data_IF_156187444942
#
_entry.id   IF_156187444942
#
_cell.length_a   1.000
_cell.length_b   1.000
_cell.length_c   1.000
_cell.angle_alpha   90.00
_cell.angle_beta   90.00
_cell.angle_gamma   90.00
#
_symmetry.space_group_name_H-M   'P 1'
#
loop_
_entity.id
_entity.type
_entity.pdbx_description
1 polymer ?
#
# COMPACT_ATOMS: atom_id res chain seq x y z
N UNK A 1 -6.88 19.57 4.34
CA UNK A 1 -5.76 18.57 4.70
C UNK A 1 -5.37 18.81 6.41
N UNK A 2 -5.57 17.33 6.76
CA UNK A 2 -5.36 17.55 8.17
C UNK A 2 -3.92 17.57 8.88
N UNK A 3 -3.81 19.14 9.63
CA UNK A 3 -2.74 19.19 10.38
C UNK A 3 -1.73 18.92 11.06
N UNK A 4 -2.78 17.65 11.32
CA UNK A 4 -2.84 16.94 13.26
C UNK A 4 -1.34 16.09 13.46
N UNK A 5 -0.42 16.56 14.24
CA UNK A 5 0.48 15.84 14.64
C UNK A 5 0.32 14.73 15.47
N UNK A 6 1.73 14.05 15.76
CA UNK A 6 1.57 12.63 17.00
C UNK A 6 1.92 14.04 18.13
N UNK A 7 1.29 13.46 19.29
CA UNK A 7 1.68 14.14 20.48
C UNK A 7 3.10 14.10 20.95
N UNK A 8 3.56 15.09 21.23
CA UNK A 8 4.64 15.23 22.27
C UNK A 8 5.37 14.05 23.01
N UNK A 9 4.74 13.70 23.95
CA UNK A 9 5.37 12.68 24.53
C UNK A 9 3.56 11.77 24.36
N UNK A 10 4.20 9.96 24.67
CA UNK A 10 2.80 9.19 24.93
C UNK A 10 2.30 9.32 26.44
N UNK A 11 1.08 8.36 27.21
CA UNK A 11 0.33 8.86 27.89
C UNK A 11 1.59 7.92 29.10
N UNK A 12 2.78 7.49 28.91
CA UNK A 12 3.43 6.69 29.57
C UNK A 12 4.98 7.72 29.80
N UNK A 13 4.48 9.15 29.29
CA UNK A 13 5.70 10.04 29.55
C UNK A 13 6.85 10.35 28.71
N UNK A 14 7.00 8.81 27.52
CA UNK A 14 8.07 8.94 26.44
C UNK A 14 8.02 9.66 25.06
N UNK A 15 9.06 10.82 25.47
CA UNK A 15 8.73 11.85 24.27
C UNK A 15 9.16 10.88 22.44
N UNK A 16 8.16 11.46 22.04
CA UNK A 16 8.26 10.84 20.39
C UNK A 16 9.56 11.06 19.75
N UNK A 17 10.04 12.12 20.04
CA UNK A 17 12.04 12.25 19.51
C UNK A 17 12.95 11.48 20.09
N UNK A 18 12.46 11.01 21.22
CA UNK A 18 13.28 10.20 21.71
C UNK A 18 13.02 8.41 21.51
N UNK A 19 12.28 8.24 20.60
CA UNK A 19 11.90 6.81 20.51
C UNK A 19 11.21 6.57 19.01
N UNK A 20 12.11 5.46 18.21
CA UNK A 20 11.07 5.38 16.96
C UNK A 20 10.06 4.58 17.23
N UNK A 21 9.23 5.07 15.83
CA UNK A 21 8.06 4.02 15.20
C UNK A 21 8.21 3.07 14.69
N UNK A 22 7.44 2.15 14.72
CA UNK A 22 7.53 0.74 14.29
C UNK A 22 7.65 1.07 12.42
N UNK A 23 7.46 1.63 11.59
CA UNK A 23 7.45 2.02 10.39
C UNK A 23 8.62 2.79 9.71
N UNK A 24 9.46 3.34 11.41
CA UNK A 24 10.52 4.12 10.79
C UNK A 24 11.79 3.13 10.69
N UNK A 25 11.86 2.40 10.67
CA UNK A 25 12.95 1.18 10.40
C UNK A 25 13.57 1.06 9.02
N UNK A 26 12.94 1.88 7.80
CA UNK A 26 13.48 1.63 6.66
C UNK A 26 13.77 3.22 6.76
N UNK A 27 14.99 4.05 5.50
CA UNK A 27 15.29 4.98 4.58
C UNK A 27 14.33 5.98 4.60
N UNK A 28 13.44 5.25 4.27
CA UNK A 28 11.99 5.98 3.07
C UNK A 28 11.31 6.67 4.31
N UNK A 29 11.34 6.32 5.43
CA UNK A 29 10.04 7.18 6.30
C UNK A 29 11.50 7.57 7.36
N UNK A 30 12.62 8.16 7.46
CA UNK A 30 13.15 8.43 8.27
C UNK A 30 12.85 10.29 8.72
N UNK A 31 12.62 10.80 9.87
CA UNK A 31 12.32 11.72 10.50
C UNK A 31 11.41 12.06 11.19
N UNK A 32 10.58 12.45 11.89
CA UNK A 32 9.33 12.93 13.02
C UNK A 32 8.73 11.91 12.78
N UNK A 33 8.12 11.74 14.15
CA UNK A 33 6.73 10.88 13.81
C UNK A 33 5.09 11.26 13.50
N UNK A 34 4.48 10.45 12.44
CA UNK A 34 3.69 11.31 11.72
C UNK A 34 2.15 10.15 11.92
N UNK A 35 0.73 11.03 12.02
CA UNK A 35 -0.42 10.38 12.05
C UNK A 35 -0.51 9.61 10.54
N UNK A 36 -1.05 8.41 11.08
CA UNK A 36 -1.70 7.07 9.84
C UNK A 36 -1.93 7.76 8.33
N UNK A 37 -2.75 9.14 8.59
CA UNK A 37 -3.33 10.01 7.05
C UNK A 37 -2.15 10.79 6.38
N UNK A 38 -1.63 11.39 7.23
CA UNK A 38 -0.24 11.83 7.12
C UNK A 38 0.75 11.24 6.09
N UNK A 39 0.86 9.46 6.92
CA UNK A 39 2.16 9.26 6.36
C UNK A 39 1.88 8.79 4.86
N UNK A 40 0.17 8.69 4.39
CA UNK A 40 -0.18 8.21 3.40
C UNK A 40 -0.60 8.84 2.60
N UNK A 41 -0.63 10.45 2.63
CA UNK A 41 -1.31 11.23 1.77
C UNK A 41 -0.73 12.18 2.05
N UNK A 42 0.33 12.77 2.48
CA UNK A 42 0.79 14.10 2.70
C UNK A 42 2.69 14.12 2.76
N UNK A 43 3.30 12.81 3.79
CA UNK A 43 4.40 12.71 3.70
C UNK A 43 5.11 13.11 1.94
N UNK A 44 6.23 13.67 2.18
CA UNK A 44 7.17 13.86 0.61
C UNK A 44 7.53 12.28 -0.13
N UNK A 45 7.56 11.25 0.53
CA UNK A 45 7.56 9.57 -0.15
C UNK A 45 5.74 9.79 -0.63
N UNK A 46 4.98 9.46 -0.14
CA UNK A 46 3.48 9.42 -0.21
C UNK A 46 3.33 9.92 -1.40
N UNK A 47 3.90 11.23 -1.51
CA UNK A 47 3.12 12.21 -2.88
C UNK A 47 4.17 11.58 -3.88
N UNK A 48 5.52 11.09 -3.31
CA UNK A 48 6.12 10.80 -4.99
C UNK A 48 5.52 9.36 -5.63
N UNK A 49 5.51 8.12 -4.22
CA UNK A 49 4.79 7.20 -5.03
C UNK A 49 4.04 6.52 -5.28
N UNK A 50 2.76 7.33 -4.42
CA UNK A 50 0.82 7.58 -4.44
C UNK A 50 0.47 8.41 -4.82
N UNK A 51 -0.73 7.74 -5.40
CA UNK A 51 -2.30 8.43 -6.08
C UNK A 51 -2.72 8.31 -5.05
N UNK A 52 -2.91 8.43 -3.84
CA UNK A 52 -3.93 7.89 -2.57
C UNK A 52 -4.56 8.73 -2.94
N UNK A 53 -5.94 8.48 -2.41
CA UNK A 53 -7.21 9.10 -2.53
C UNK A 53 -8.31 8.52 -1.07
N UNK A 54 -8.96 9.18 -0.54
CA UNK A 54 -10.37 8.82 0.26
C UNK A 54 -11.13 7.97 -0.18
N UNK A 55 -11.27 8.18 -1.02
CA UNK A 55 -12.44 6.64 -2.01
C UNK A 55 -11.54 5.56 -2.38
N UNK A 56 -10.15 5.56 -2.12
CA UNK A 56 -9.18 4.10 -2.33
C UNK A 56 -9.48 3.20 -0.85
N UNK A 57 -9.10 4.19 -0.12
CA UNK A 57 -9.40 3.64 1.28
C UNK A 57 -10.99 3.22 2.04
N UNK A 58 -11.55 4.22 1.87
CA UNK A 58 -12.91 4.14 2.44
C UNK A 58 -14.11 3.64 1.59
N UNK A 59 -13.73 3.69 0.02
CA UNK A 59 -14.32 3.14 -1.12
C UNK A 59 -15.94 3.66 -0.98
N UNK A 60 -15.83 5.07 -0.79
CA UNK A 60 -17.19 6.01 -1.02
C UNK A 60 -17.91 5.31 0.11
N UNK A 61 -17.79 4.92 1.32
CA UNK A 61 -18.33 4.88 2.43
C UNK A 61 -19.16 5.97 2.85
N UNK A 62 -20.05 6.43 3.25
CA UNK A 62 -20.77 7.23 3.78
C UNK A 62 -21.04 7.32 5.00
N UNK A 63 -20.61 7.09 5.98
CA UNK A 63 -20.58 6.86 7.87
C UNK A 63 -22.51 7.22 7.89
N UNK A 64 -23.04 8.28 7.00
CA UNK A 64 -24.38 8.84 7.67
C UNK A 64 -25.39 7.98 6.74
N UNK A 65 -25.00 6.98 6.16
CA UNK A 65 -25.81 5.61 5.69
C UNK A 65 -26.00 4.88 7.06
N UNK A 66 -24.66 4.39 7.31
CA UNK A 66 -24.49 3.35 8.35
C UNK A 66 -25.14 3.58 9.83
N UNK A 67 -25.41 5.15 9.92
CA UNK A 67 -26.29 5.44 11.52
C UNK A 67 -27.38 4.47 11.09
N UNK A 68 -27.74 3.97 12.63
CA UNK A 68 -29.06 3.22 12.75
C UNK A 68 -30.24 4.40 13.03
N UNK A 69 -29.82 5.22 13.00
CA UNK A 69 -31.10 6.48 12.78
C UNK A 69 -30.99 7.03 11.52
N UNK A 70 -30.66 6.67 10.47
CA UNK A 70 -30.43 6.63 9.43
C UNK A 70 -32.50 6.53 9.01
N UNK A 71 -33.54 7.45 9.15
CA UNK A 71 -34.63 7.00 8.31
C UNK A 71 -34.67 8.26 7.07
N UNK A 72 -35.38 7.52 6.17
CA UNK A 72 -35.90 8.55 5.31
C UNK A 72 -37.34 9.39 5.37
N UNK A 73 -36.78 10.40 6.63
CA UNK A 73 -37.93 11.36 6.53
C UNK A 73 -38.22 12.61 5.63
N UNK A 74 -39.35 12.37 5.50
CA UNK A 74 -40.03 13.52 4.31
C UNK A 74 -39.44 15.10 4.87
N UNK A 75 -39.93 15.27 5.93
CA UNK A 75 -40.21 16.73 6.57
C UNK A 75 -39.32 17.20 7.92
N UNK A 76 -38.03 16.27 7.91
CA UNK A 76 -37.11 16.86 9.49
C UNK A 76 -36.11 17.32 8.86
N UNK A 77 -35.40 18.75 9.19
CA UNK A 77 -34.32 19.04 9.35
C UNK A 77 -32.37 18.31 10.21
N UNK A 78 -33.62 17.43 11.28
CA UNK A 78 -32.95 15.98 11.94
C UNK A 78 -32.63 15.22 11.63
N UNK A 79 -31.61 14.91 10.82
CA UNK A 79 -31.35 13.51 9.90
C UNK A 79 -31.53 12.03 11.01
N UNK A 80 -31.29 12.76 12.88
CA UNK A 80 -31.79 11.79 13.62
C UNK A 80 -33.23 11.49 14.52
N UNK A 81 -33.66 12.73 14.19
CA UNK A 81 -35.36 12.20 14.69
C UNK A 81 -35.34 12.47 16.15
N UNK A 82 -34.65 13.12 16.79
CA UNK A 82 -34.55 13.09 18.08
C UNK A 82 -33.60 11.96 18.69
N UNK A 83 -33.14 11.03 18.34
CA UNK A 83 -32.18 10.40 18.54
C UNK A 83 -30.98 10.96 19.33
N UNK A 84 -30.20 9.65 20.07
CA UNK A 84 -28.59 10.12 20.95
C UNK A 84 -28.02 10.36 20.16
N UNK A 85 -26.51 11.02 20.18
CA UNK A 85 -25.51 11.13 19.69
C UNK A 85 -24.93 9.55 19.70
N UNK A 86 -24.69 8.98 18.14
CA UNK A 86 -24.22 8.11 17.47
C UNK A 86 -22.72 8.48 17.41
N UNK A 87 -21.59 7.70 17.50
CA UNK A 87 -20.38 7.87 16.74
C UNK A 87 -19.93 7.01 15.79
N UNK A 88 -20.30 6.89 14.48
CA UNK A 88 -19.72 6.60 13.22
C UNK A 88 -18.30 6.97 13.08
N UNK A 89 -18.21 5.64 12.56
CA UNK A 89 -16.42 5.35 12.35
C UNK A 89 -16.50 4.77 10.94
N UNK A 90 -15.65 5.74 9.93
CA UNK A 90 -15.75 5.23 8.98
C UNK A 90 -14.98 4.45 8.57
N UNK A 91 -15.48 2.83 7.81
CA UNK A 91 -15.36 1.79 7.50
C UNK A 91 -14.26 1.53 6.21
N UNK A 92 -12.83 0.60 6.79
CA UNK A 92 -12.09 0.25 5.45
C UNK A 92 -11.93 -1.45 5.63
N UNK A 93 -12.48 -1.89 4.32
CA UNK A 93 -12.01 -3.39 3.98
C UNK A 93 -10.93 -3.39 3.98
N UNK A 94 -9.90 -4.09 5.13
CA UNK A 94 -8.41 -3.74 5.26
C UNK A 94 -7.36 -4.79 4.24
N UNK A 95 -8.03 -5.96 3.91
CA UNK A 95 -7.94 -6.64 2.59
C UNK A 95 -7.72 -6.27 1.12
N UNK A 96 -9.11 -5.34 0.87
CA UNK A 96 -9.23 -4.90 -0.01
C UNK A 96 -8.34 -3.41 -0.51
N UNK A 97 -7.52 -2.91 0.75
CA UNK A 97 -7.08 -1.98 0.63
C UNK A 97 -5.93 -1.96 1.59
N UNK A 98 -5.06 -2.25 2.35
CA UNK A 98 -4.16 -2.53 3.33
C UNK A 98 -3.46 -3.54 2.59
N UNK A 99 -3.87 -4.37 2.28
CA UNK A 99 -3.41 -5.61 2.29
C UNK A 99 -2.40 -5.55 1.21
N UNK A 100 -3.09 -4.94 -0.10
CA UNK A 100 -1.82 -4.72 -1.69
C UNK A 100 -0.81 -4.07 -1.12
N UNK A 101 -0.70 -3.22 -0.11
CA UNK A 101 0.94 -2.62 0.90
C UNK A 101 1.40 -3.40 1.97
N UNK A 102 0.66 -3.84 2.00
CA UNK A 102 1.30 -4.62 3.43
C UNK A 102 1.09 -6.02 4.08
N UNK A 103 1.24 -7.08 3.18
CA UNK A 103 1.07 -8.30 2.91
C UNK A 103 2.57 -8.79 3.21
N UNK A 104 2.98 -9.58 3.25
CA UNK A 104 4.13 -10.28 3.36
C UNK A 104 4.69 -10.51 2.16
N UNK A 105 6.27 -10.79 1.76
CA UNK A 105 7.22 -11.00 1.00
C UNK A 105 7.09 -12.30 0.67
N UNK A 106 6.00 -12.13 -0.70
CA UNK A 106 6.01 -14.01 -1.13
C UNK A 106 7.60 -14.16 -1.28
N UNK A 107 8.72 -14.39 -1.24
CA UNK A 107 10.28 -14.24 -1.31
C UNK A 107 9.97 -15.83 -1.72
N UNK A 108 9.36 -17.24 -1.41
CA UNK A 108 9.21 -18.45 -1.53
C UNK A 108 9.28 -18.56 -3.25
N UNK A 109 8.13 -18.08 -3.50
CA UNK A 109 7.28 -17.95 -4.71
C UNK A 109 8.37 -17.64 -5.84
N UNK A 110 9.15 -16.53 -5.15
CA UNK A 110 10.29 -16.53 -6.56
C UNK A 110 11.92 -16.85 -6.24
N UNK A 111 11.66 -18.38 -5.78
CA UNK A 111 12.73 -19.41 -5.62
C UNK A 111 13.80 -18.62 -4.53
N UNK A 112 13.51 -17.68 -4.13
CA UNK A 112 14.79 -16.93 -3.06
C UNK A 112 14.96 -18.10 -1.99
N UNK A 113 16.71 -18.17 -1.76
CA UNK A 113 16.73 -19.07 -0.94
C UNK A 113 16.88 -18.16 0.50
N UNK A 114 16.88 -17.63 0.69
CA UNK A 114 16.87 -16.67 2.21
C UNK A 114 15.53 -15.51 2.49
N UNK A 115 15.70 -14.89 3.34
CA UNK A 115 14.92 -13.33 3.35
C UNK A 115 15.67 -12.41 2.69
N UNK A 116 14.97 -11.37 2.49
CA UNK A 116 15.30 -10.39 1.29
C UNK A 116 16.10 -10.00 2.17
N UNK A 117 16.21 -9.53 3.08
CA UNK A 117 17.29 -8.40 4.58
C UNK A 117 18.80 -9.33 3.39
N UNK A 118 18.54 -11.13 3.38
CA UNK A 118 19.56 -11.77 3.63
C UNK A 118 20.57 -11.43 1.88
N UNK A 119 19.05 -12.15 1.12
CA UNK A 119 19.30 -12.04 -0.34
C UNK A 119 19.36 -10.81 -1.13
N UNK A 120 19.78 -9.96 -0.98
CA UNK A 120 20.06 -8.41 -1.53
C UNK A 120 21.21 -8.29 -1.13
N UNK A 121 21.91 -8.55 -0.29
CA UNK A 121 23.52 -8.55 -0.73
C UNK A 121 24.38 -9.15 -1.51
N UNK A 122 23.71 -10.06 -2.35
CA UNK A 122 24.15 -10.74 -3.28
C UNK A 122 23.48 -10.32 -4.36
N UNK A 123 22.65 -9.35 -4.50
CA UNK A 123 21.87 -8.68 -5.91
C UNK A 123 22.41 -7.87 -5.75
N UNK A 124 22.92 -7.14 -4.91
CA UNK A 124 23.05 -5.28 -4.91
C UNK A 124 24.67 -5.23 -5.03
N UNK A 125 24.79 -4.65 -5.51
CA UNK A 125 26.43 -3.94 -6.05
C UNK A 125 26.31 -2.13 -6.44
N UNK A 126 27.20 -1.52 -6.29
CA UNK A 126 27.34 -0.53 -6.70
C UNK A 126 26.78 0.17 -8.24
N UNK A 127 26.99 -0.87 -9.03
CA UNK A 127 25.92 -1.08 -10.59
C UNK A 127 24.60 -1.40 -10.76
N UNK A 128 24.41 -2.23 -9.56
CA UNK A 128 22.91 -3.16 -9.22
C UNK A 128 22.43 -2.44 -8.02
N UNK A 129 22.17 -1.04 -7.96
CA UNK A 129 21.48 -0.99 -6.54
C UNK A 129 20.39 -1.69 -5.83
N UNK A 130 19.86 -1.78 -6.52
CA UNK A 130 18.39 -2.41 -6.54
C UNK A 130 18.37 -3.86 -7.16
N UNK A 131 18.36 -4.99 -6.37
CA UNK A 131 18.47 -6.34 -6.51
C UNK A 131 17.11 -7.00 -6.71
N UNK A 132 15.86 -6.31 -6.74
CA UNK A 132 14.57 -6.57 -7.12
C UNK A 132 14.85 -6.41 -8.74
N UNK A 133 15.75 -5.54 -9.73
CA UNK A 133 15.28 -5.61 -10.74
C UNK A 133 16.44 -6.36 -11.62
N UNK A 134 17.19 -7.42 -10.79
CA UNK A 134 17.94 -8.69 -11.47
C UNK A 134 16.72 -9.29 -12.17
N UNK A 135 15.68 -9.40 -11.53
CA UNK A 135 14.87 -10.00 -12.63
C UNK A 135 13.81 -9.13 -13.06
N UNK A 136 13.34 -8.16 -12.12
CA UNK A 136 11.92 -7.16 -12.37
C UNK A 136 12.34 -6.52 -13.69
N UNK A 137 13.35 -5.92 -14.19
CA UNK A 137 13.38 -5.11 -15.20
C UNK A 137 13.63 -5.26 -15.87
N UNK A 138 13.83 -7.02 -16.54
CA UNK A 138 13.22 -7.14 -18.16
C UNK A 138 13.11 -8.73 -18.75
N UNK A 139 13.15 -9.55 -17.42
CA UNK A 139 12.68 -10.84 -17.49
C UNK A 139 11.19 -11.29 -17.24
N UNK A 140 10.64 -10.27 -16.24
CA UNK A 140 9.53 -10.70 -15.66
C UNK A 140 8.78 -9.33 -15.30
N UNK A 141 7.59 -9.28 -15.63
CA UNK A 141 6.43 -8.13 -14.79
C UNK A 141 7.34 -7.03 -15.94
N UNK A 142 7.23 -6.62 -16.99
CA UNK A 142 7.58 -5.86 -17.54
C UNK A 142 7.10 -4.34 -17.35
N UNK A 143 5.60 -4.58 -17.08
CA UNK A 143 4.80 -3.57 -17.21
C UNK A 143 4.57 -3.48 -15.90
N UNK A 144 4.47 -3.07 -14.68
CA UNK A 144 4.74 -2.79 -13.15
C UNK A 144 3.71 -1.68 -12.78
N UNK A 145 2.96 -1.89 -11.80
CA UNK A 145 1.99 -0.60 -11.06
C UNK A 145 1.15 0.09 -11.79
N UNK A 146 0.68 -0.36 -12.92
CA UNK A 146 0.00 0.17 -13.89
C UNK A 146 -1.82 -0.27 -13.19
N UNK A 147 -1.53 1.16 -12.10
CA UNK A 147 -3.36 1.21 -11.21
C UNK A 147 -3.18 2.90 -11.01
N UNK A 148 -4.54 3.05 -11.03
CA UNK A 148 -4.87 4.38 -10.92
C UNK A 148 -4.01 4.83 -9.21
N UNK A 149 -4.20 4.04 -8.04
CA UNK A 149 -3.56 4.34 -7.00
C UNK A 149 -1.96 4.40 -6.92
N UNK A 150 -1.44 4.33 -7.61
CA UNK A 150 0.07 4.60 -7.47
C UNK A 150 0.53 5.01 -8.64
N UNK A 151 1.84 5.77 -8.64
CA UNK A 151 2.54 6.30 -9.54
C UNK A 151 3.57 5.97 -9.88
N UNK A 152 3.14 5.05 -11.14
CA UNK A 152 4.43 4.00 -11.48
C UNK A 152 5.71 4.75 -12.26
N UNK A 153 5.34 5.82 -12.97
CA UNK A 153 6.84 6.44 -13.47
C UNK A 153 7.74 6.92 -12.53
N UNK A 154 6.77 7.40 -11.10
CA UNK A 154 7.90 7.87 -9.97
C UNK A 154 8.51 6.63 -9.00
N UNK A 155 7.58 5.59 -8.93
CA UNK A 155 8.46 4.21 -8.40
C UNK A 155 9.49 3.68 -9.65
N UNK A 156 9.01 3.62 -10.69
CA UNK A 156 10.34 3.00 -11.63
C UNK A 156 11.61 3.68 -11.86
N UNK A 157 11.23 5.01 -11.68
CA UNK A 157 12.69 6.03 -11.61
C UNK A 157 12.75 5.80 -10.00
N UNK A 158 12.57 5.95 -8.85
CA UNK A 158 13.01 5.49 -7.57
C UNK A 158 13.63 4.25 -7.33
N UNK A 159 13.13 3.28 -7.97
CA UNK A 159 13.42 1.69 -8.01
C UNK A 159 14.79 1.96 -8.31
N UNK A 160 15.76 2.64 -9.08
CA UNK A 160 16.61 2.49 -10.19
C UNK A 160 17.95 2.92 -8.92
N UNK A 161 17.83 3.23 -8.10
CA UNK A 161 19.08 3.41 -7.04
C UNK A 161 18.58 2.69 -5.45
N UNK A 162 17.46 2.37 -5.25
CA UNK A 162 17.25 1.76 -4.15
C UNK A 162 16.34 0.31 -4.27
N UNK A 163 16.32 -0.51 -3.49
CA UNK A 163 15.22 -1.36 -3.13
C UNK A 163 14.37 -1.67 -2.36
N UNK A 164 14.45 -0.68 -1.77
CA UNK A 164 13.59 -0.54 -0.39
C UNK A 164 12.23 0.35 -0.86
N UNK A 165 12.33 0.74 -2.12
CA UNK A 165 11.12 0.82 -3.15
C UNK A 165 10.75 0.22 -3.13
N UNK A 166 10.70 -0.64 -3.41
CA UNK A 166 10.17 -2.63 -4.00
C UNK A 166 9.98 -3.15 -2.50
N UNK A 167 10.79 -3.21 -1.54
CA UNK A 167 10.58 -4.12 -0.78
C UNK A 167 10.01 -3.26 0.42
N UNK A 168 9.90 -2.36 0.69
CA UNK A 168 9.21 -1.30 1.47
C UNK A 168 7.40 -1.40 1.18
N UNK A 169 7.09 -1.65 -0.06
CA UNK A 169 6.04 -1.80 -0.34
C UNK A 169 5.62 -3.67 -0.76
N UNK A 170 5.88 -4.62 -0.93
CA UNK A 170 6.20 -5.65 -1.33
C UNK A 170 6.33 -6.65 0.15
N UNK A 171 6.79 -6.14 1.40
CA UNK A 171 6.84 -6.63 2.60
C UNK A 171 7.48 -6.37 3.78
N UNK A 172 8.83 -5.68 3.36
CA UNK A 172 9.49 -5.04 4.36
C UNK A 172 9.07 -4.28 5.52
N UNK A 173 7.48 -4.12 5.32
CA UNK A 173 6.52 -3.28 6.32
C UNK A 173 5.72 -4.11 6.22
N UNK A 174 5.28 -5.48 6.47
CA UNK A 174 3.84 -6.24 6.18
C UNK A 174 3.36 -6.39 7.75
N UNK A 175 2.21 -5.72 7.77
CA UNK A 175 1.17 -6.28 8.61
C UNK A 175 0.59 -7.19 9.21
N UNK A 176 -0.05 -7.78 7.42
CA UNK A 176 -0.61 -9.06 7.33
C UNK A 176 0.32 -10.18 7.22
N UNK A 177 -0.12 -11.25 8.06
CA UNK A 177 0.81 -12.65 7.93
C UNK A 177 0.62 -13.48 6.56
N UNK A 178 -0.11 -12.90 5.68
CA UNK A 178 -0.68 -13.18 4.52
C UNK A 178 -0.09 -11.93 3.53
N UNK A 179 0.18 -12.58 1.89
CA UNK A 179 0.74 -11.74 1.17
C UNK A 179 -0.31 -11.95 0.52
N UNK A 180 -0.19 -10.49 -0.21
CA UNK A 180 -1.25 -9.89 -1.33
C UNK A 180 -1.31 -10.88 -2.56
N UNK A 181 -1.98 -11.71 -3.25
CA UNK A 181 -2.34 -12.19 -4.34
C UNK A 181 -1.99 -11.33 -5.52
N UNK A 182 -0.86 -10.49 -5.62
CA UNK A 182 -0.43 -9.36 -6.69
C UNK A 182 -0.90 -10.48 -8.22
N UNK A 183 -1.66 -9.49 -9.17
CA UNK A 183 -1.66 -10.41 -10.62
C UNK A 183 -1.09 -10.98 -10.77
N UNK A 184 -0.83 -12.16 -11.82
CA UNK A 184 -0.05 -12.61 -12.77
C UNK A 184 -0.53 -12.39 -13.79
N UNK A 185 -0.25 -11.15 -14.19
CA UNK A 185 -0.15 -10.48 -15.73
C UNK A 185 0.55 -11.20 -17.11
N UNK A 186 -0.30 -11.56 -18.00
CA UNK A 186 0.95 -12.18 -19.07
C UNK A 186 2.33 -11.52 -19.66
N UNK A 187 3.16 -12.30 -19.54
CA UNK A 187 4.28 -11.43 -20.06
C UNK A 187 5.06 -12.31 -21.56
N UNK A 188 5.63 -12.29 -22.08
CA UNK A 188 6.78 -12.83 -23.19
C UNK A 188 6.82 -14.15 -22.97
N UNK A 189 7.00 -15.05 -23.49
CA UNK A 189 7.65 -16.94 -22.94
C UNK A 189 7.10 -17.17 -21.94
N UNK A 190 6.32 -16.57 -20.84
CA UNK A 190 5.16 -17.13 -19.88
C UNK A 190 4.71 -18.48 -20.50
N UNK A 191 5.66 -19.30 -19.53
CA UNK A 191 5.14 -20.99 -19.36
C UNK A 191 4.08 -21.00 -19.89
N UNK A 192 3.10 -21.83 -20.00
CA UNK A 192 1.79 -22.91 -20.39
C UNK A 192 1.64 -23.17 -18.78
N UNK A 193 2.02 -23.85 -18.71
CA UNK A 193 1.31 -24.48 -16.82
C UNK A 193 1.84 -23.34 -15.79
N UNK A 194 0.46 -23.45 -15.10
CA UNK A 194 0.53 -22.41 -13.85
C UNK A 194 1.15 -23.29 -12.62
N UNK A 195 2.34 -22.29 -12.18
CA UNK A 195 2.40 -23.06 -10.29
C UNK A 195 1.34 -23.13 -9.70
N UNK A 196 1.19 -23.99 -8.79
CA UNK A 196 0.66 -24.30 -7.83
C UNK A 196 0.16 -22.69 -6.58
N UNK A 197 1.00 -22.47 -6.38
CA UNK A 197 0.91 -20.89 -5.78
C UNK A 197 0.40 -19.79 -6.72
N UNK A 198 0.21 -19.86 -7.43
CA UNK A 198 -0.29 -19.03 -8.93
C UNK A 198 -1.93 -19.20 -9.18
N UNK A 199 -2.26 -20.88 -9.05
CA UNK A 199 -3.90 -21.10 -9.46
C UNK A 199 -4.60 -20.43 -9.35
N UNK A 200 -4.70 -19.36 -8.10
CA UNK A 200 -5.92 -18.56 -7.10
C UNK A 200 -5.34 -17.06 -7.79
N UNK A 201 -4.52 -16.46 -8.67
CA UNK A 201 -4.17 -15.59 -8.76
C UNK A 201 -5.01 -14.72 -9.78
N UNK A 202 -5.53 -13.55 -9.81
CA UNK A 202 -5.99 -13.06 -10.88
C UNK A 202 -5.02 -12.80 -12.34
N UNK A 203 -5.44 -12.47 -13.65
CA UNK A 203 -4.32 -12.89 -14.96
C UNK A 203 -4.58 -11.33 -15.04
N UNK A 204 -5.38 -10.30 -14.28
CA UNK A 204 -5.30 -8.59 -14.44
C UNK A 204 -5.61 -8.17 -12.91
N UNK A 205 -5.15 -6.47 -12.82
CA UNK A 205 -5.70 -6.14 -12.08
C UNK A 205 -7.24 -5.21 -12.13
N UNK A 206 -7.85 -5.60 -10.41
CA UNK A 206 -8.92 -4.71 -10.19
C UNK A 206 -9.06 -3.55 -11.56
N UNK A 207 -10.42 -3.94 -12.23
CA UNK A 207 -11.09 -2.84 -12.85
C UNK A 207 -11.36 -1.37 -12.51
N UNK A 208 -11.46 -1.51 -11.40
CA UNK A 208 -11.53 -0.38 -10.41
C UNK A 208 -10.91 0.67 -10.58
N UNK A 209 -9.17 0.06 -10.19
CA UNK A 209 -8.38 0.59 -10.83
C UNK A 209 -7.32 0.79 -11.65
N UNK A 210 -8.25 -0.40 -12.74
CA UNK A 210 -7.49 0.06 -13.79
C UNK A 210 -6.89 1.51 -14.46
N UNK A 211 -6.35 1.76 -15.00
CA UNK A 211 -5.54 3.11 -15.48
C UNK A 211 -6.27 2.98 -17.01
N UNK A 212 -6.96 4.09 -17.56
CA UNK A 212 -7.45 4.05 -18.74
C UNK A 212 -6.28 3.42 -19.96
N UNK A 213 -6.63 2.74 -20.76
CA UNK A 213 -5.83 2.30 -22.24
C UNK A 213 -5.60 3.82 -22.81
N UNK A 214 -4.29 4.12 -22.73
CA UNK A 214 -4.15 5.52 -23.68
C UNK A 214 -4.55 5.01 -24.88
N UNK A 215 -5.20 6.95 -25.49
CA UNK A 215 -5.57 6.74 -26.60
C UNK A 215 -4.33 6.16 -27.72
N UNK A 216 -4.64 5.29 -28.56
CA UNK A 216 -3.67 4.87 -29.65
C UNK A 216 -3.25 6.24 -30.05
#
# INVERSE_FOLDING_TARGET
MTTEKPRAASPAGWKADQVEAWYQTLDTYAGAQEKFHWRHLQSPYAKQVMNLQCNFCHQGNDPREESPHAVPIAQSSDWRGGAANFTLRKMVNPTETCLRCHGVFPGENMGLPAKWEETKESLESADTPNGCLTCHAEQFRTVRHNVSYLNAKAIEEAAKTNSDVCFGCHGGRHWYRISYPYPRHPWPDMPTDTPDWAKDRPSASDARFALPVPAK
#
